data_IF_123881465765
#
_entry.id   IF_123881465765
#
_cell.length_a   1.000
_cell.length_b   1.000
_cell.length_c   1.000
_cell.angle_alpha   90.00
_cell.angle_beta   90.00
_cell.angle_gamma   90.00
#
_symmetry.space_group_name_H-M   'P 1'
#
loop_
_entity.id
_entity.type
_entity.pdbx_description
1 polymer ?
#
# COMPACT_ATOMS: atom_id res chain seq x y z
N UNK A 1 2.63 -35.48 8.04
CA UNK A 1 3.55 -34.72 7.23
C UNK A 1 2.92 -33.44 7.94
N UNK A 2 4.58 -32.66 9.05
CA UNK A 2 3.59 -31.21 9.18
C UNK A 2 4.64 -30.47 7.91
N UNK A 3 4.06 -29.53 7.88
CA UNK A 3 4.56 -28.41 6.69
C UNK A 3 5.28 -27.41 7.64
N UNK A 4 6.11 -26.70 6.98
CA UNK A 4 6.80 -25.96 7.63
C UNK A 4 6.42 -24.55 6.44
N UNK A 5 6.10 -23.60 7.71
CA UNK A 5 5.49 -22.43 6.96
C UNK A 5 6.68 -21.13 7.58
N UNK A 6 6.50 -20.42 6.84
CA UNK A 6 7.77 -19.42 6.90
C UNK A 6 6.40 -17.58 6.86
N UNK A 7 6.60 -17.10 8.09
CA UNK A 7 6.16 -15.62 7.79
C UNK A 7 6.29 -15.11 6.38
N UNK A 8 4.70 -14.21 6.38
CA UNK A 8 4.82 -13.45 4.97
C UNK A 8 4.51 -12.31 5.56
N UNK A 9 5.21 -11.32 4.73
CA UNK A 9 5.06 -9.35 4.46
C UNK A 9 5.04 -9.28 3.21
N UNK A 10 3.78 -8.39 3.02
CA UNK A 10 3.35 -7.82 1.52
C UNK A 10 5.08 -7.17 0.81
N UNK A 11 5.76 -5.92 2.30
CA UNK A 11 6.63 -4.99 1.98
C UNK A 11 8.24 -5.69 0.88
N UNK A 12 8.32 -7.09 1.78
CA UNK A 12 9.41 -7.99 1.07
C UNK A 12 9.36 -7.89 0.08
N UNK A 13 8.31 -7.86 -0.97
CA UNK A 13 8.01 -7.75 -2.41
C UNK A 13 7.53 -6.02 -3.01
N UNK A 14 7.43 -5.56 -2.49
CA UNK A 14 7.41 -3.66 -3.03
C UNK A 14 8.99 -3.32 -2.83
N UNK A 15 9.66 -3.80 -4.12
CA UNK A 15 10.60 -3.61 -4.04
C UNK A 15 10.99 -2.85 -5.72
N UNK A 16 9.63 -2.39 -6.22
CA UNK A 16 9.46 -1.95 -7.40
C UNK A 16 8.44 -1.05 -7.98
N UNK A 17 8.49 0.30 -8.40
CA UNK A 17 7.17 0.91 -8.54
C UNK A 17 6.21 0.35 -9.07
N UNK A 18 6.54 -0.35 -10.02
CA UNK A 18 4.96 -1.23 -10.77
C UNK A 18 4.33 -2.22 -9.78
N UNK A 19 5.37 -3.27 -8.54
CA UNK A 19 4.75 -4.18 -7.44
C UNK A 19 4.22 -2.60 -6.36
N UNK A 20 4.32 -1.53 -6.24
CA UNK A 20 4.15 -0.91 -5.12
C UNK A 20 2.89 -0.55 -5.89
N UNK A 21 2.56 -0.10 -6.89
CA UNK A 21 0.89 0.24 -7.69
C UNK A 21 0.45 -0.66 -8.01
N UNK A 22 0.83 -1.80 -8.75
CA UNK A 22 -0.32 -3.21 -8.15
C UNK A 22 -0.68 -3.32 -6.80
N UNK A 23 0.30 -3.39 -5.93
CA UNK A 23 -0.10 -3.46 -4.50
C UNK A 23 -1.43 -2.75 -3.98
N UNK A 24 -1.27 -1.33 -4.65
CA UNK A 24 -2.21 -0.43 -4.04
C UNK A 24 -3.23 -0.41 -4.78
N UNK A 25 -3.45 -0.64 -6.18
CA UNK A 25 -4.58 -0.79 -6.99
C UNK A 25 -5.48 -2.33 -6.35
N UNK A 26 -4.88 -2.90 -6.01
CA UNK A 26 -5.41 -4.00 -5.50
C UNK A 26 -6.20 -3.97 -4.13
N UNK A 27 -5.86 -3.07 -2.99
CA UNK A 27 -6.06 -2.70 -1.94
C UNK A 27 -7.08 -1.35 -2.32
N UNK A 28 -6.87 -0.34 -3.16
CA UNK A 28 -8.23 0.12 -3.34
C UNK A 28 -9.35 -0.29 -4.02
N UNK A 29 -9.22 -1.63 -4.91
CA UNK A 29 -9.75 -2.42 -5.21
C UNK A 29 -11.00 -2.97 -4.60
N UNK A 30 -10.51 -3.68 -3.27
CA UNK A 30 -11.28 -4.20 -2.43
C UNK A 30 -12.26 -3.44 -1.83
N UNK A 31 -11.90 -1.62 -1.88
CA UNK A 31 -12.47 -0.73 -1.03
C UNK A 31 -12.76 -0.61 0.35
N UNK A 32 -11.92 -1.76 0.95
CA UNK A 32 -11.66 -1.44 2.32
C UNK A 32 -11.18 -0.54 3.16
N UNK A 33 -11.16 0.22 4.35
CA UNK A 33 -10.62 1.14 4.50
C UNK A 33 -9.28 1.00 5.10
N UNK A 34 -9.45 -0.23 6.18
CA UNK A 34 -8.13 -0.45 7.60
C UNK A 34 -7.36 -1.22 6.67
N UNK A 35 -7.88 -1.52 5.21
CA UNK A 35 -6.53 -2.58 3.82
C UNK A 35 -5.88 -1.59 3.26
N UNK A 36 -6.51 -0.04 2.73
CA UNK A 36 -5.99 1.03 1.98
C UNK A 36 -4.57 1.27 3.22
N UNK A 37 -4.95 1.61 4.24
CA UNK A 37 -4.41 2.33 5.49
C UNK A 37 -3.02 1.60 5.73
N UNK A 38 -3.25 0.05 6.33
CA UNK A 38 -2.37 -0.78 5.98
C UNK A 38 -0.87 -0.82 4.29
N UNK A 39 -1.73 -0.88 3.53
CA UNK A 39 -1.20 -0.86 1.95
C UNK A 39 -0.18 0.22 2.05
N UNK A 40 -0.68 1.23 1.98
CA UNK A 40 -0.12 2.90 2.34
C UNK A 40 1.04 2.62 3.24
N UNK A 41 0.50 1.90 4.86
CA UNK A 41 1.63 1.93 5.32
C UNK A 41 3.39 1.55 5.45
N UNK A 42 2.33 0.72 4.75
CA UNK A 42 3.61 -0.88 4.32
C UNK A 42 4.55 0.10 2.87
N UNK A 43 3.98 0.62 1.79
CA UNK A 43 4.51 1.30 0.74
C UNK A 43 5.32 2.39 1.60
N UNK A 44 5.15 3.42 2.93
CA UNK A 44 5.88 4.26 3.31
C UNK A 44 7.01 3.66 4.10
N UNK A 45 6.79 2.64 4.64
CA UNK A 45 8.39 2.10 5.14
C UNK A 45 8.81 1.29 4.23
N UNK A 46 8.79 1.04 2.85
CA UNK A 46 9.19 0.34 1.90
C UNK A 46 10.48 1.57 1.38
N UNK A 47 9.08 2.72 1.35
CA UNK A 47 9.85 3.97 0.58
C UNK A 47 11.00 4.73 1.23
N UNK A 48 11.10 4.14 3.17
CA UNK A 48 12.10 5.14 3.86
C UNK A 48 11.13 6.32 4.46
N UNK A 49 9.66 6.65 3.93
CA UNK A 49 8.67 7.93 4.18
C UNK A 49 8.38 7.75 5.73
N UNK A 50 8.62 8.09 6.66
CA UNK A 50 8.82 8.07 8.20
C UNK A 50 6.93 8.44 8.53
N UNK A 51 5.90 8.71 7.52
CA UNK A 51 4.45 8.97 7.88
C UNK A 51 3.71 7.55 7.50
N UNK A 52 3.66 7.30 8.70
CA UNK A 52 2.48 5.91 8.86
C UNK A 52 0.74 6.65 8.54
N UNK A 53 0.54 6.21 7.78
CA UNK A 53 -1.25 6.51 8.00
C UNK A 53 -1.94 6.15 8.91
N UNK A 54 -3.29 7.31 9.62
CA UNK A 54 -3.46 7.13 10.80
C UNK A 54 -4.71 6.11 10.38
N UNK A 55 -5.32 5.22 11.18
CA UNK A 55 -6.69 3.90 10.62
C UNK A 55 -7.86 4.59 10.41
N UNK A 56 -8.01 6.19 10.74
CA UNK A 56 -8.84 6.67 10.31
C UNK A 56 -8.70 8.06 9.49
N UNK A 57 -8.71 7.03 7.79
CA UNK A 57 -7.96 7.82 6.61
C UNK A 57 -9.38 8.71 5.67
N UNK A 58 -9.10 9.86 5.85
CA UNK A 58 -10.01 10.51 5.20
C UNK A 58 -9.56 10.39 3.77
N UNK A 59 -10.49 10.59 2.59
CA UNK A 59 -9.63 10.21 0.94
C UNK A 59 -8.81 11.46 0.43
N UNK A 60 -9.15 12.97 1.51
CA UNK A 60 -8.12 13.79 1.43
C UNK A 60 -6.84 13.18 1.65
N UNK A 61 -6.36 12.71 2.77
CA UNK A 61 -5.00 12.20 3.43
C UNK A 61 -4.26 11.16 2.78
N UNK A 62 -5.27 9.59 1.97
CA UNK A 62 -4.90 9.29 1.27
C UNK A 62 -4.42 9.78 0.09
N UNK A 63 -4.86 10.84 -0.99
CA UNK A 63 -4.51 11.57 -1.93
C UNK A 63 -3.14 12.37 -1.45
N UNK A 64 -3.12 12.94 -0.31
CA UNK A 64 -1.71 13.43 -0.24
C UNK A 64 -0.73 12.66 0.30
N UNK A 65 -1.01 11.47 0.65
CA UNK A 65 0.34 10.47 0.83
C UNK A 65 0.71 10.07 -0.58
N UNK A 66 -0.41 9.79 -1.68
CA UNK A 66 0.18 9.54 -2.86
C UNK A 66 1.21 10.55 -3.30
N UNK A 67 0.65 11.79 -3.14
CA UNK A 67 1.14 12.98 -3.90
C UNK A 67 2.63 12.86 -3.09
N UNK A 68 2.78 12.77 -2.15
CA UNK A 68 4.37 12.81 -1.20
C UNK A 68 4.72 11.71 -1.68
N UNK A 69 4.36 10.38 -2.09
CA UNK A 69 5.02 9.13 -2.86
C UNK A 69 5.67 9.52 -3.84
N UNK A 70 5.15 10.79 -4.35
CA UNK A 70 5.30 10.84 -6.00
C UNK A 70 4.87 10.00 -7.01
N UNK A 71 3.94 9.31 -6.31
CA UNK A 71 2.77 8.28 -7.02
C UNK A 71 1.96 9.02 -7.60
N UNK A 72 1.22 8.54 -9.14
CA UNK A 72 0.19 9.08 -9.67
C UNK A 72 -0.84 7.61 -9.74
N UNK A 73 -1.80 7.24 -9.20
CA UNK A 73 -3.04 6.34 -9.54
C UNK A 73 -3.12 6.53 -10.55
N UNK A 74 -2.74 6.12 -11.46
CA UNK A 74 -3.61 6.10 -13.24
C UNK A 74 -4.64 4.86 -12.59
N UNK A 75 -5.45 5.22 -12.32
CA UNK A 75 -6.70 4.45 -12.02
C UNK A 75 -7.34 4.07 -13.67
N UNK A 76 -6.69 2.85 -14.42
CA UNK A 76 -7.18 2.10 -15.59
C UNK A 76 -7.61 1.46 -15.40
N UNK A 77 -9.48 1.77 -14.71
CA UNK A 77 -10.59 1.36 -14.83
C UNK A 77 -10.25 0.03 -16.31
N UNK A 78 -10.12 -0.99 -15.96
CA UNK A 78 -10.33 -1.98 -17.34
C UNK A 78 -11.75 -2.34 -16.99
#
# INVERSE_FOLDING_TARGET
MTVETTGWTATEYLDSDAAILAYLEAAFEDGDPPLIAAALSDVAKVRGIAEQPKPDIALDSVIRTLKALGLELTAKAA
#
